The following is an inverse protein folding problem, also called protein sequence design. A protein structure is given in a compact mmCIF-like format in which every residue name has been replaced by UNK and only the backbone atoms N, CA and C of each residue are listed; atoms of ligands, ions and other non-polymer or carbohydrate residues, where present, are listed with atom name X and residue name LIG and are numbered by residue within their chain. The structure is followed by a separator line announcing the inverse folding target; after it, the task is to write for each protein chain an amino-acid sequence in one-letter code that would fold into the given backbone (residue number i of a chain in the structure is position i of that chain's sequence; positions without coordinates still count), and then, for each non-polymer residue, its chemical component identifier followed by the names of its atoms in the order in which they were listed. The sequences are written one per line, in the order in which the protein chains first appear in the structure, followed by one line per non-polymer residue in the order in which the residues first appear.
data_IF_787487753177
#
_entry.id   IF_787487753177
#
_cell.length_a   1.000
_cell.length_b   1.000
_cell.length_c   1.000
_cell.angle_alpha   90.00
_cell.angle_beta   90.00
_cell.angle_gamma   90.00
#
_symmetry.space_group_name_H-M   'P 1'
#
loop_
_entity.id
_entity.type
_entity.pdbx_description
1 polymer ?
#
# COMPACT_ATOMS: atom_id res chain seq x y z
N UNK A 1 26.20 72.86 -52.49
CA UNK A 1 24.57 72.57 -52.87
C UNK A 1 24.49 71.19 -53.04
N UNK A 2 23.67 70.37 -51.82
CA UNK A 2 22.75 69.35 -52.24
C UNK A 2 23.69 68.43 -51.66
N UNK A 3 22.83 68.14 -50.56
CA UNK A 3 22.05 66.95 -50.43
C UNK A 3 22.32 65.52 -49.53
N UNK A 4 22.18 65.17 -48.28
CA UNK A 4 22.69 64.14 -47.26
C UNK A 4 21.44 63.18 -47.79
N UNK A 5 21.91 61.53 -48.36
CA UNK A 5 21.24 60.53 -47.80
C UNK A 5 21.44 59.68 -46.64
N UNK A 6 20.53 59.68 -45.51
CA UNK A 6 21.10 58.58 -44.84
C UNK A 6 20.57 57.61 -44.60
N UNK A 7 21.78 56.66 -45.10
CA UNK A 7 21.35 54.96 -45.41
C UNK A 7 21.32 54.16 -43.34
N UNK A 8 19.99 53.91 -43.25
CA UNK A 8 19.46 53.16 -41.85
C UNK A 8 20.41 51.97 -42.10
N UNK A 9 20.89 51.57 -41.03
CA UNK A 9 21.39 50.25 -41.34
C UNK A 9 20.71 49.48 -40.46
N UNK A 10 19.48 48.65 -40.86
CA UNK A 10 19.30 47.59 -39.78
C UNK A 10 19.56 46.62 -38.86
N UNK A 11 19.83 46.85 -37.63
CA UNK A 11 19.75 45.70 -37.01
C UNK A 11 19.44 44.79 -36.65
N UNK A 12 19.55 43.11 -37.26
CA UNK A 12 19.02 42.18 -37.39
C UNK A 12 19.41 41.62 -35.86
N UNK A 13 18.81 41.29 -34.96
CA UNK A 13 18.26 40.88 -33.40
C UNK A 13 17.99 39.45 -33.72
N UNK A 14 19.15 38.56 -33.77
CA UNK A 14 18.67 36.98 -33.19
C UNK A 14 18.57 36.84 -32.27
N UNK A 15 17.25 36.52 -32.21
CA UNK A 15 16.27 36.24 -31.33
C UNK A 15 16.90 34.42 -31.44
N UNK A 16 18.39 34.09 -30.20
CA UNK A 16 18.42 32.70 -29.85
C UNK A 16 17.52 32.18 -29.08
N UNK A 17 16.36 31.41 -29.22
CA UNK A 17 15.27 30.71 -28.79
C UNK A 17 15.90 29.55 -27.89
N UNK A 18 16.40 29.53 -26.45
CA UNK A 18 16.52 28.58 -26.16
C UNK A 18 15.41 27.82 -25.16
N UNK A 19 15.06 26.72 -26.77
CA UNK A 19 14.17 25.55 -25.80
C UNK A 19 14.78 25.03 -24.54
N UNK A 20 14.59 25.26 -23.68
CA UNK A 20 14.96 24.79 -22.11
C UNK A 20 14.08 23.36 -22.84
N UNK A 21 14.01 22.20 -22.76
CA UNK A 21 13.64 20.94 -22.40
C UNK A 21 13.18 20.96 -21.40
N UNK A 22 12.52 21.74 -20.35
CA UNK A 22 11.73 21.18 -19.47
C UNK A 22 10.30 20.09 -19.82
N UNK A 23 10.39 18.95 -19.11
CA UNK A 23 9.79 17.98 -19.43
C UNK A 23 8.26 18.69 -18.58
N UNK A 24 7.40 18.71 -19.89
CA UNK A 24 5.64 19.14 -19.08
C UNK A 24 5.41 18.16 -18.72
N UNK A 25 5.83 18.24 -17.49
CA UNK A 25 4.42 17.40 -16.70
C UNK A 25 2.65 18.06 -16.99
N UNK A 26 2.10 16.93 -17.77
CA UNK A 26 1.26 17.09 -18.10
C UNK A 26 0.43 16.91 -17.06
N UNK A 27 -0.09 17.92 -16.21
CA UNK A 27 -0.96 18.02 -15.41
C UNK A 27 -2.54 17.35 -15.82
N UNK A 28 -3.54 17.55 -14.42
CA UNK A 28 -4.48 17.21 -14.84
C UNK A 28 -5.03 18.36 -15.53
N UNK A 29 -5.82 18.48 -16.00
CA UNK A 29 -6.71 20.69 -16.78
C UNK A 29 -6.92 20.70 -14.87
N UNK A 30 -6.58 21.97 -14.53
CA UNK A 30 -6.63 22.59 -13.64
C UNK A 30 -8.19 23.25 -13.91
N UNK A 31 -9.41 23.48 -13.26
CA UNK A 31 -10.40 23.90 -12.97
C UNK A 31 -11.51 24.47 -14.74
N UNK A 32 -12.26 23.55 -15.19
CA UNK A 32 -13.30 23.72 -16.39
C UNK A 32 -13.85 22.23 -15.92
N UNK A 33 -14.85 22.07 -16.03
CA UNK A 33 -16.06 21.29 -17.17
C UNK A 33 -15.64 19.86 -17.32
N UNK A 34 -14.08 19.09 -17.20
CA UNK A 34 -13.62 18.40 -17.30
C UNK A 34 -14.11 17.41 -15.77
N UNK A 35 -14.51 16.10 -16.02
CA UNK A 35 -15.07 15.29 -14.88
C UNK A 35 -13.08 14.06 -14.62
N UNK A 36 -12.48 14.10 -13.94
CA UNK A 36 -11.37 13.45 -13.07
C UNK A 36 -11.51 11.99 -13.14
N UNK A 37 -11.26 11.19 -14.24
CA UNK A 37 -11.99 9.70 -13.99
C UNK A 37 -10.79 9.08 -13.62
N UNK A 38 -11.23 8.38 -12.64
CA UNK A 38 -10.57 7.85 -10.99
C UNK A 38 -10.95 6.02 -11.45
N UNK A 39 -9.97 5.42 -11.61
CA UNK A 39 -10.11 4.01 -11.48
C UNK A 39 -9.10 3.11 -10.20
N UNK A 40 -10.11 3.00 -9.27
CA UNK A 40 -9.33 1.86 -8.33
C UNK A 40 -9.65 0.21 -8.78
N UNK A 41 -8.19 -0.40 -8.70
CA UNK A 41 -8.03 -1.58 -9.07
C UNK A 41 -7.69 -2.43 -7.63
N UNK A 42 -8.64 -2.87 -6.85
CA UNK A 42 -8.20 -3.89 -5.56
C UNK A 42 -7.88 -5.53 -5.94
N UNK A 43 -6.99 -6.00 -5.17
CA UNK A 43 -6.50 -7.18 -5.51
C UNK A 43 -8.17 -8.21 -5.11
N UNK A 44 -9.09 -7.44 -4.21
CA UNK A 44 -9.85 -8.83 -3.39
C UNK A 44 -10.89 -7.14 -2.13
N UNK A 45 -12.11 -7.91 -2.03
CA UNK A 45 -13.16 -7.35 -1.93
C UNK A 45 -14.04 -7.70 -0.86
N UNK A 46 -13.55 -9.44 -0.89
CA UNK A 46 -14.27 -10.56 0.12
C UNK A 46 -14.02 -10.34 1.85
N UNK A 47 -12.99 -9.67 1.63
CA UNK A 47 -12.66 -9.55 3.59
C UNK A 47 -12.39 -8.25 3.96
N UNK A 48 -12.61 -7.85 5.42
CA UNK A 48 -12.79 -6.57 5.72
C UNK A 48 -11.58 -5.78 5.91
N UNK A 49 -10.80 -6.69 5.26
CA UNK A 49 -9.73 -5.52 4.82
C UNK A 49 -9.47 -4.51 3.96
N UNK A 50 -9.63 -5.07 2.81
CA UNK A 50 -10.04 -4.36 1.72
C UNK A 50 -11.15 -3.49 1.35
N UNK A 51 -12.46 -4.60 2.06
CA UNK A 51 -13.72 -3.74 1.93
C UNK A 51 -13.61 -2.47 2.79
N UNK A 52 -12.56 -2.27 3.77
CA UNK A 52 -12.72 -1.10 4.83
C UNK A 52 -11.67 -0.16 3.97
N UNK A 53 -10.80 -0.56 2.84
CA UNK A 53 -10.20 0.48 1.87
C UNK A 53 -11.28 1.22 0.82
N UNK A 54 -12.10 -0.01 0.78
CA UNK A 54 -12.83 0.35 -0.38
C UNK A 54 -13.86 1.32 0.27
N UNK A 55 -14.54 0.88 1.31
CA UNK A 55 -15.98 1.65 1.72
C UNK A 55 -15.11 3.16 2.27
N UNK A 56 -13.57 3.59 2.35
CA UNK A 56 -13.39 4.49 2.45
C UNK A 56 -13.11 5.84 1.56
N UNK A 57 -12.90 5.19 0.22
CA UNK A 57 -12.76 5.56 -1.26
C UNK A 57 -14.63 6.08 -1.48
N UNK A 58 -15.36 5.13 -1.39
CA UNK A 58 -16.49 5.31 -2.14
C UNK A 58 -17.41 6.56 -1.03
N UNK A 59 -17.14 6.25 0.29
CA UNK A 59 -17.76 7.79 1.47
C UNK A 59 -17.11 8.61 1.06
N UNK A 60 -15.93 8.95 0.93
CA UNK A 60 -15.25 10.01 0.92
C UNK A 60 -15.22 10.50 -0.45
N UNK A 61 -15.42 9.64 -1.40
CA UNK A 61 -15.64 10.15 -3.06
C UNK A 61 -16.80 10.59 -2.64
N UNK A 62 -17.88 10.13 -2.40
CA UNK A 62 -19.45 10.75 -2.93
C UNK A 62 -19.54 11.71 -1.66
N UNK A 63 -18.58 12.37 -0.84
CA UNK A 63 -18.57 13.85 0.30
C UNK A 63 -18.03 14.68 -0.84
N UNK A 64 -17.47 14.56 -1.58
CA UNK A 64 -16.58 15.51 -2.46
C UNK A 64 -16.86 15.68 -3.80
N UNK A 65 -17.59 14.42 -4.46
CA UNK A 65 -17.90 14.74 -5.82
C UNK A 65 -18.39 16.07 -6.29
N UNK A 66 -19.35 16.08 -5.79
CA UNK A 66 -19.73 17.66 -6.30
C UNK A 66 -19.21 18.83 -6.15
N UNK A 67 -17.81 19.14 -5.33
CA UNK A 67 -17.59 20.27 -5.25
C UNK A 67 -15.45 19.58 -6.10
N UNK A 68 -15.14 18.50 -6.30
CA UNK A 68 -14.17 18.12 -7.29
C UNK A 68 -14.52 17.57 -8.55
N UNK A 69 -15.20 17.69 -9.09
CA UNK A 69 -15.39 17.10 -10.60
C UNK A 69 -14.73 15.81 -10.53
N UNK A 70 -15.09 14.71 -9.74
CA UNK A 70 -14.10 13.33 -9.90
C UNK A 70 -14.76 12.27 -9.84
N UNK A 71 -14.90 11.61 -10.66
CA UNK A 71 -15.39 9.57 -11.16
C UNK A 71 -15.09 8.60 -10.38
N UNK A 72 -15.23 8.43 -9.39
CA UNK A 72 -14.01 6.98 -8.96
C UNK A 72 -15.17 5.60 -9.36
N UNK A 73 -14.38 4.81 -10.17
CA UNK A 73 -15.03 3.50 -10.11
C UNK A 73 -13.62 2.76 -9.44
N UNK A 74 -14.61 1.56 -8.94
CA UNK A 74 -13.49 0.75 -8.18
C UNK A 74 -13.99 -0.54 -8.83
N UNK A 75 -12.59 -1.32 -9.43
CA UNK A 75 -12.47 -2.77 -9.92
C UNK A 75 -11.71 -3.47 -8.86
N UNK A 76 -12.29 -4.97 -9.51
CA UNK A 76 -11.29 -5.85 -8.39
C UNK A 76 -11.32 -7.31 -9.46
N UNK A 77 -10.18 -7.82 -9.61
CA UNK A 77 -10.51 -9.20 -10.41
C UNK A 77 -11.82 -10.31 -9.90
N UNK A 78 -11.70 -11.12 -10.94
CA UNK A 78 -12.90 -12.44 -10.53
C UNK A 78 -12.52 -13.72 -9.47
N UNK A 79 -11.14 -13.84 -9.96
CA UNK A 79 -10.46 -14.36 -8.92
C UNK A 79 -9.13 -13.45 -7.87
N UNK A 80 -9.88 -13.57 -6.40
CA UNK A 80 -8.74 -12.46 -5.76
C UNK A 80 -6.97 -13.44 -6.15
N UNK A 81 -6.47 -11.42 -5.90
CA UNK A 81 -5.05 -11.90 -6.06
C UNK A 81 -4.65 -12.07 -7.41
N UNK A 82 -5.50 -12.22 -8.16
CA UNK A 82 -5.12 -13.09 -9.98
C UNK A 82 -4.52 -12.06 -10.52
N UNK A 83 -3.10 -11.78 -10.56
CA UNK A 83 -2.05 -10.91 -11.24
C UNK A 83 -2.24 -10.48 -12.37
N UNK A 84 -2.90 -11.92 -13.50
CA UNK A 84 -2.75 -11.60 -14.89
C UNK A 84 -4.50 -10.64 -15.16
N UNK A 85 -5.42 -11.39 -14.42
CA UNK A 85 -6.74 -10.49 -14.06
C UNK A 85 -6.55 -9.08 -13.76
N UNK A 86 -5.62 -8.50 -13.37
CA UNK A 86 -5.57 -7.22 -12.90
C UNK A 86 -4.81 -6.42 -13.67
N UNK A 87 -3.53 -6.83 -15.06
CA UNK A 87 -3.22 -6.60 -16.21
C UNK A 87 -4.57 -6.47 -16.94
N UNK A 88 -4.84 -7.71 -17.32
CA UNK A 88 -5.79 -7.19 -18.23
C UNK A 88 -6.95 -5.79 -17.63
N UNK A 89 -7.13 -5.88 -16.31
CA UNK A 89 -8.04 -5.15 -15.85
C UNK A 89 -7.11 -3.12 -16.46
N UNK A 90 -6.08 -3.14 -15.58
CA UNK A 90 -4.78 -2.59 -16.16
C UNK A 90 -5.07 -1.76 -17.57
N UNK A 91 -5.26 -2.60 -18.47
CA UNK A 91 -4.77 -2.56 -20.05
C UNK A 91 -5.90 -1.75 -20.96
N UNK A 92 -7.48 -2.13 -19.60
CA UNK A 92 -8.67 -1.84 -20.15
C UNK A 92 -8.75 -0.21 -19.87
N UNK A 93 -8.47 0.31 -18.83
CA UNK A 93 -8.16 1.43 -18.26
C UNK A 93 -7.13 2.31 -18.93
N UNK A 94 -6.29 1.89 -19.48
CA UNK A 94 -5.40 2.73 -20.09
C UNK A 94 -6.20 3.35 -21.32
N UNK A 95 -6.32 1.68 -22.10
CA UNK A 95 -7.49 2.25 -23.84
C UNK A 95 -8.47 3.18 -23.17
N UNK A 96 -8.92 3.06 -22.20
CA UNK A 96 -9.93 4.00 -21.45
C UNK A 96 -9.62 5.37 -21.68
N UNK A 97 -8.09 5.53 -21.10
CA UNK A 97 -7.71 7.34 -20.74
C UNK A 97 -8.58 7.61 -19.48
N UNK A 98 -8.38 6.70 -18.57
CA UNK A 98 -8.44 7.31 -17.41
C UNK A 98 -7.38 8.39 -16.80
N UNK A 99 -7.68 8.95 -16.15
CA UNK A 99 -6.43 10.37 -15.57
C UNK A 99 -5.49 9.75 -14.43
N UNK A 100 -6.30 8.60 -13.35
CA UNK A 100 -5.58 7.88 -12.18
C UNK A 100 -6.28 6.65 -11.89
N UNK A 101 -4.97 6.29 -11.79
CA UNK A 101 -5.05 4.21 -11.31
C UNK A 101 -4.88 4.13 -10.26
N UNK A 102 -5.41 3.96 -9.36
CA UNK A 102 -5.09 3.59 -7.80
C UNK A 102 -4.60 1.90 -7.49
N UNK A 103 -3.98 1.39 -6.89
CA UNK A 103 -3.61 0.28 -7.16
C UNK A 103 -2.60 -0.25 -5.98
N UNK A 104 -2.86 -1.74 -5.54
CA UNK A 104 -1.87 -1.98 -4.43
C UNK A 104 -0.83 -2.86 -5.40
N UNK A 105 0.46 -2.17 -4.89
CA UNK A 105 1.74 -2.48 -5.81
C UNK A 105 1.99 -3.91 -5.68
N UNK A 106 2.88 -4.18 -6.62
CA UNK A 106 3.12 -5.51 -6.77
C UNK A 106 4.24 -5.74 -7.74
N UNK A 107 5.15 -7.05 -7.36
CA UNK A 107 6.69 -7.03 -8.11
C UNK A 107 6.38 -7.59 -8.82
N UNK A 108 5.17 -8.77 -9.31
CA UNK A 108 5.65 -9.03 -11.16
C UNK A 108 5.92 -8.19 -12.34
N UNK A 109 6.49 -8.93 -13.40
CA UNK A 109 7.62 -7.99 -14.42
C UNK A 109 5.84 -7.31 -15.11
N UNK A 110 5.29 -8.37 -15.32
CA UNK A 110 3.81 -7.29 -16.28
C UNK A 110 3.22 -6.45 -16.22
N UNK A 111 3.11 -6.51 -14.73
CA UNK A 111 1.82 -6.10 -13.79
C UNK A 111 2.72 -4.64 -14.06
N UNK A 112 4.04 -4.95 -13.38
CA UNK A 112 4.79 -3.83 -13.44
C UNK A 112 4.89 -2.89 -14.67
N UNK A 113 5.20 -3.41 -15.67
CA UNK A 113 5.33 -2.84 -16.79
C UNK A 113 3.97 -2.18 -17.82
N UNK A 114 3.18 -3.10 -17.25
CA UNK A 114 1.66 -2.25 -17.72
C UNK A 114 1.29 -0.87 -16.90
N UNK A 115 1.80 -0.75 -15.60
CA UNK A 115 1.82 0.17 -14.89
C UNK A 115 2.80 1.04 -15.45
N UNK A 116 4.03 1.00 -16.10
CA UNK A 116 5.17 1.92 -16.63
C UNK A 116 4.03 2.71 -17.63
N UNK A 117 3.56 1.73 -18.69
CA UNK A 117 2.76 2.13 -19.85
C UNK A 117 1.73 2.92 -19.50
N UNK A 118 1.10 3.12 -18.26
CA UNK A 118 -0.33 3.96 -18.49
C UNK A 118 0.72 5.05 -17.36
N UNK A 119 1.67 5.21 -17.02
CA UNK A 119 2.14 6.42 -16.38
C UNK A 119 3.53 6.73 -17.66
N UNK A 120 3.45 6.57 -18.46
CA UNK A 120 4.55 7.08 -19.77
C UNK A 120 3.16 7.85 -20.39
N UNK A 121 1.84 7.14 -20.29
CA UNK A 121 0.71 7.92 -21.11
C UNK A 121 0.08 9.26 -20.58
N UNK A 122 0.50 9.24 -19.37
CA UNK A 122 0.54 10.58 -18.30
C UNK A 122 -0.85 10.14 -17.19
N UNK A 123 -1.18 9.10 -16.95
CA UNK A 123 -1.98 8.21 -16.25
C UNK A 123 -0.97 8.60 -14.68
N UNK A 124 -1.68 8.89 -14.25
CA UNK A 124 -1.43 9.29 -12.38
C UNK A 124 -1.47 8.01 -11.61
N UNK A 125 -0.20 7.38 -11.35
CA UNK A 125 -0.45 6.21 -10.23
C UNK A 125 -0.36 6.41 -8.92
N UNK A 126 -1.09 5.54 -8.40
CA UNK A 126 -1.03 6.04 -6.66
C UNK A 126 -1.57 4.35 -6.60
N UNK A 127 -0.33 3.80 -5.66
CA UNK A 127 -0.19 3.02 -4.19
C UNK A 127 -0.84 2.80 -3.39
N UNK A 128 -1.65 1.74 -2.95
CA UNK A 128 -2.25 1.84 -1.97
C UNK A 128 -1.83 0.83 -1.42
N UNK A 129 -1.64 0.70 0.11
CA UNK A 129 -1.05 -0.63 1.00
C UNK A 129 0.25 -0.80 0.68
N UNK A 130 0.63 -1.13 -0.38
CA UNK A 130 1.80 -2.02 -0.94
C UNK A 130 2.35 -0.91 -2.01
N UNK A 131 3.28 -0.59 -1.91
CA UNK A 131 4.37 -0.05 -2.62
C UNK A 131 5.28 -0.62 -3.87
N UNK A 132 5.48 0.23 -4.82
CA UNK A 132 6.16 -0.55 -5.76
C UNK A 132 7.74 -0.15 -5.87
N UNK A 133 8.88 -0.76 -5.37
CA UNK A 133 10.22 -0.48 -5.37
C UNK A 133 10.42 0.17 -6.77
N UNK A 134 11.14 1.46 -6.61
CA UNK A 134 12.17 1.80 -7.91
C UNK A 134 11.05 1.84 -9.07
N UNK A 135 9.83 2.49 -8.91
CA UNK A 135 8.43 2.45 -9.79
C UNK A 135 8.81 4.44 -10.32
N UNK A 136 8.47 4.64 -11.04
CA UNK A 136 8.88 6.38 -11.70
C UNK A 136 7.68 6.98 -10.38
N UNK A 137 7.86 8.18 -10.83
CA UNK A 137 7.27 9.18 -9.76
C UNK A 137 5.85 8.87 -9.41
N UNK A 138 5.02 8.34 -8.32
CA UNK A 138 3.45 8.05 -8.13
C UNK A 138 3.78 8.73 -6.52
N UNK A 139 2.37 7.75 -6.29
CA UNK A 139 2.25 8.55 -4.58
C UNK A 139 1.65 7.19 -4.08
N UNK A 140 2.96 7.28 -3.07
CA UNK A 140 2.30 5.77 -2.04
C UNK A 140 1.52 6.19 -0.36
N UNK A 141 0.10 5.91 -0.41
CA UNK A 141 -0.74 5.56 0.49
C UNK A 141 -0.68 4.45 1.10
N UNK A 142 -0.13 4.30 2.49
CA UNK A 142 -0.27 3.36 3.59
C UNK A 142 0.42 3.15 4.48
N UNK A 143 0.66 2.08 5.32
CA UNK A 143 1.20 2.06 6.74
C UNK A 143 2.94 2.23 6.14
N UNK A 144 3.69 2.97 7.38
CA UNK A 144 5.49 2.65 7.34
C UNK A 144 5.21 1.30 7.87
N UNK A 145 5.57 0.76 7.29
CA UNK A 145 5.67 -1.17 7.44
C UNK A 145 7.05 -1.67 8.41
N UNK A 146 8.18 -0.58 8.00
CA UNK A 146 9.13 -0.38 8.78
C UNK A 146 9.03 -0.28 10.48
N UNK A 147 8.54 0.82 10.30
CA UNK A 147 7.97 0.94 12.40
C UNK A 147 6.93 0.23 12.76
N UNK A 148 6.21 -0.26 11.87
CA UNK A 148 4.94 -0.95 12.03
C UNK A 148 5.36 -2.70 12.56
N UNK A 149 6.42 -3.27 11.69
CA UNK A 149 7.32 -4.66 12.05
C UNK A 149 8.04 -4.30 13.36
N UNK A 150 9.01 -3.09 13.62
CA UNK A 150 9.47 -2.80 14.39
C UNK A 150 8.36 -2.38 15.89
N UNK A 151 7.37 -1.99 16.12
CA UNK A 151 6.29 -1.75 17.07
C UNK A 151 6.15 -2.97 17.45
N UNK A 152 6.05 -4.30 15.97
CA UNK A 152 5.69 -5.67 16.54
C UNK A 152 6.59 -6.09 17.41
N UNK A 153 7.60 -6.18 17.22
CA UNK A 153 9.47 -6.75 17.57
C UNK A 153 9.24 -5.87 19.43
N UNK A 154 9.10 -4.72 19.60
CA UNK A 154 8.97 -4.24 20.65
C UNK A 154 7.53 -4.79 21.91
N UNK A 155 6.54 -5.00 21.30
CA UNK A 155 5.32 -5.89 21.42
C UNK A 155 6.14 -7.28 21.72
N UNK A 156 6.73 -7.48 21.06
CA UNK A 156 6.70 -9.20 21.15
C UNK A 156 8.01 -9.61 22.23
N UNK A 157 8.61 -8.56 22.80
CA UNK A 157 9.66 -8.54 23.54
C UNK A 157 9.21 -8.19 24.88
N UNK A 158 8.05 -7.27 25.02
CA UNK A 158 7.15 -7.19 26.01
C UNK A 158 6.28 -7.94 26.53
N UNK A 159 5.72 -9.54 25.61
CA UNK A 159 4.50 -9.89 26.03
C UNK A 159 5.93 -11.81 26.37
N UNK A 160 6.79 -11.67 25.95
CA UNK A 160 7.83 -12.72 26.17
C UNK A 160 8.76 -12.37 27.25
N UNK A 161 8.63 -11.47 28.23
CA UNK A 161 9.91 -10.37 28.91
C UNK A 161 11.57 -10.57 28.04
N UNK A 162 11.23 -10.78 26.87
CA UNK A 162 12.89 -10.50 26.09
C UNK A 162 13.29 -12.35 25.95
N UNK A 163 12.86 -13.25 26.07
CA UNK A 163 13.01 -14.19 25.64
C UNK A 163 11.90 -15.27 24.63
N UNK A 164 11.91 -15.88 23.33
CA UNK A 164 11.13 -16.52 22.55
C UNK A 164 12.11 -17.24 21.94
N UNK A 165 11.56 -18.32 21.61
CA UNK A 165 11.60 -19.26 20.28
C UNK A 165 10.50 -18.82 18.95
N UNK A 166 10.84 -18.04 18.37
CA UNK A 166 9.66 -17.10 17.30
C UNK A 166 9.66 -18.53 16.11
N UNK A 167 8.74 -18.82 16.04
CA UNK A 167 8.16 -19.11 14.60
C UNK A 167 7.72 -17.93 13.55
N UNK A 168 8.41 -17.20 12.43
CA UNK A 168 7.89 -16.25 11.54
C UNK A 168 7.20 -16.66 10.68
N UNK A 169 6.28 -16.63 10.24
CA UNK A 169 5.12 -16.81 8.84
C UNK A 169 5.10 -15.21 8.25
N UNK A 170 5.41 -14.84 7.17
CA UNK A 170 5.05 -14.23 5.91
C UNK A 170 3.95 -14.82 4.59
N UNK A 171 3.33 -13.46 4.02
CA UNK A 171 2.38 -14.32 3.10
C UNK A 171 3.47 -15.00 1.89
N UNK A 172 3.57 -14.00 0.96
CA UNK A 172 4.31 -14.17 0.26
C UNK A 172 5.92 -13.10 -0.56
N UNK A 173 7.16 -14.09 -0.87
CA UNK A 173 8.36 -13.55 -0.98
C UNK A 173 8.22 -12.26 -2.02
N UNK A 174 8.94 -11.14 -1.72
CA UNK A 174 9.18 -9.72 -2.53
C UNK A 174 7.68 -8.89 -2.39
N UNK A 175 7.05 -9.16 -1.85
CA UNK A 175 6.19 -7.91 -1.25
C UNK A 175 6.65 -7.19 -0.13
N UNK A 176 6.99 -6.13 -0.75
CA UNK A 176 7.96 -4.68 0.00
C UNK A 176 7.26 -4.45 1.45
N UNK A 177 5.95 -4.37 1.92
CA UNK A 177 5.38 -4.18 2.65
C UNK A 177 6.05 -5.32 3.63
N UNK A 178 5.90 -6.85 3.43
CA UNK A 178 6.00 -7.77 4.00
C UNK A 178 7.26 -7.89 4.72
N UNK A 179 8.35 -7.62 3.71
CA UNK A 179 9.80 -7.66 3.64
C UNK A 179 10.24 -6.09 4.63
N UNK A 180 9.58 -5.12 4.65
CA UNK A 180 9.90 -3.98 5.71
C UNK A 180 9.42 -4.39 6.89
N UNK A 181 8.35 -4.95 7.01
CA UNK A 181 7.86 -5.43 8.81
C UNK A 181 8.75 -6.47 8.87
N UNK A 182 9.30 -7.55 8.58
CA UNK A 182 10.25 -7.92 8.82
C UNK A 182 11.66 -7.69 8.79
N UNK A 183 11.71 -6.64 8.35
CA UNK A 183 13.06 -5.56 8.99
C UNK A 183 13.31 -4.94 10.08
N UNK A 184 11.90 -4.69 10.62
CA UNK A 184 11.90 -3.37 11.42
C UNK A 184 11.31 -4.31 12.71
N UNK A 185 10.43 -5.67 12.40
CA UNK A 185 11.16 -7.25 13.32
C UNK A 185 12.19 -7.51 14.04
N UNK A 186 12.89 -7.29 13.18
CA UNK A 186 14.79 -7.94 13.10
C UNK A 186 15.61 -7.11 14.16
N UNK A 187 15.02 -5.61 13.45
CA UNK A 187 15.85 -4.42 14.19
C UNK A 187 15.56 -4.28 15.44
N UNK A 188 14.25 -4.62 15.77
CA UNK A 188 13.53 -4.22 17.48
C UNK A 188 14.06 -5.14 18.32
N UNK A 189 14.56 -6.88 17.32
CA UNK A 189 14.88 -7.63 18.68
C UNK A 189 16.88 -7.90 18.75
N UNK A 190 17.13 -7.29 17.70
CA UNK A 190 18.53 -7.60 17.57
C UNK A 190 19.71 -7.63 19.21
N UNK A 191 19.20 -6.57 19.67
CA UNK A 191 19.67 -6.83 21.13
C UNK A 191 19.29 -7.42 22.09
N UNK A 192 18.72 -8.26 21.91
CA UNK A 192 17.82 -9.34 23.16
C UNK A 192 18.23 -10.63 22.57
N UNK A 193 19.20 -11.26 22.99
CA UNK A 193 20.17 -12.56 22.36
C UNK A 193 19.30 -14.32 22.93
N UNK A 194 18.31 -13.61 23.93
CA UNK A 194 17.24 -14.87 23.96
C UNK A 194 16.29 -14.76 22.95
N UNK A 195 16.04 -14.01 22.19
CA UNK A 195 14.72 -13.89 21.54
C UNK A 195 15.55 -14.69 19.95
N UNK A 196 15.03 -15.42 19.37
CA UNK A 196 15.55 -16.00 18.44
C UNK A 196 14.05 -16.59 17.37
N UNK A 197 14.26 -15.76 16.74
CA UNK A 197 13.57 -15.57 15.33
C UNK A 197 14.31 -16.97 14.32
N UNK A 198 12.84 -17.69 13.73
CA UNK A 198 13.08 -18.91 12.94
C UNK A 198 13.44 -18.00 11.47
N UNK A 199 13.59 -18.80 10.58
CA UNK A 199 13.69 -18.89 9.09
C UNK A 199 12.62 -18.34 8.82
N UNK A 200 12.09 -17.51 7.88
CA UNK A 200 10.49 -17.22 7.64
C UNK A 200 10.28 -17.59 6.30
N UNK A 201 9.08 -18.68 7.33
CA UNK A 201 8.28 -19.40 5.76
C UNK A 201 6.91 -18.86 5.27
N UNK A 202 6.67 -19.17 3.96
CA UNK A 202 5.32 -18.10 3.26
C UNK A 202 4.29 -19.16 3.17
N UNK A 203 3.49 -18.51 3.84
CA UNK A 203 1.95 -19.37 3.53
C UNK A 203 1.32 -18.82 2.06
N UNK A 204 1.75 -18.16 1.53
CA UNK A 204 0.86 -17.65 0.11
C UNK A 204 -0.42 -17.43 0.25
N UNK A 205 -0.86 -16.88 1.38
CA UNK A 205 -2.36 -16.49 1.57
C UNK A 205 -3.24 -18.03 1.77
N UNK A 206 -2.30 -18.69 1.98
CA UNK A 206 -3.50 -20.10 1.87
C UNK A 206 -3.70 -20.98 3.44
N UNK A 207 -4.92 -20.90 3.87
CA UNK A 207 -5.28 -20.77 5.44
C UNK A 207 -4.96 -22.39 5.86
N UNK A 208 -4.65 -23.28 4.93
CA UNK A 208 -4.72 -24.65 4.65
C UNK A 208 -3.06 -25.13 4.86
N UNK A 209 -2.26 -23.83 4.74
CA UNK A 209 -0.46 -23.72 4.60
C UNK A 209 -0.45 -23.40 6.00
N UNK A 210 -1.14 -22.36 6.41
CA UNK A 210 -1.29 -21.68 7.64
C UNK A 210 -1.51 -22.85 8.93
N UNK A 211 -2.13 -23.47 8.88
CA UNK A 211 -2.58 -24.15 9.79
C UNK A 211 -1.35 -25.49 9.73
N UNK A 212 -1.40 -26.28 8.29
CA UNK A 212 0.40 -26.76 8.54
C UNK A 212 1.40 -26.68 9.30
N UNK A 213 1.47 -24.94 8.97
CA UNK A 213 2.69 -24.56 9.88
C UNK A 213 2.39 -24.38 11.21
N UNK A 214 1.51 -23.78 11.50
CA UNK A 214 1.02 -23.64 13.35
C UNK A 214 1.69 -24.90 13.69
N UNK A 215 0.85 -26.13 13.38
CA UNK A 215 1.35 -27.36 13.94
C UNK A 215 2.38 -27.58 14.04
N UNK A 216 3.25 -27.76 13.02
CA UNK A 216 4.86 -28.08 12.57
C UNK A 216 5.53 -27.45 13.65
N UNK A 217 5.26 -25.93 13.46
CA UNK A 217 6.87 -24.70 14.57
C UNK A 217 6.30 -25.66 15.77
N UNK A 218 5.16 -25.71 16.42
CA UNK A 218 4.67 -25.66 17.68
C UNK A 218 5.69 -26.62 18.29
N UNK A 219 6.30 -27.46 18.04
CA UNK A 219 7.53 -28.35 18.21
C UNK A 219 8.59 -27.56 18.69
N UNK A 220 9.15 -26.78 17.97
CA UNK A 220 10.81 -26.18 18.29
C UNK A 220 10.05 -24.15 18.79
N UNK A 221 8.57 -24.07 18.63
CA UNK A 221 8.68 -22.49 18.83
C UNK A 221 7.59 -22.20 20.11
N UNK A 222 7.92 -21.25 20.81
CA UNK A 222 6.80 -21.25 22.06
C UNK A 222 6.12 -19.79 21.56
N UNK A 223 6.32 -19.02 20.47
CA UNK A 223 5.57 -18.62 19.97
C UNK A 223 5.86 -17.89 18.34
N UNK A 224 4.61 -17.70 17.84
CA UNK A 224 4.72 -17.32 16.62
C UNK A 224 4.05 -16.10 16.17
N UNK A 225 4.28 -15.51 15.02
CA UNK A 225 4.28 -13.95 14.70
C UNK A 225 3.88 -14.39 13.18
N UNK A 226 2.86 -13.63 12.60
CA UNK A 226 2.05 -13.09 11.79
C UNK A 226 2.56 -12.15 10.74
N UNK A 227 3.63 -11.87 9.78
CA UNK A 227 4.01 -10.37 9.21
C UNK A 227 2.50 -10.25 8.10
N UNK A 228 1.27 -10.58 8.19
CA UNK A 228 0.02 -10.62 7.23
C UNK A 228 -1.03 -11.24 8.33
N UNK A 229 -2.17 -10.69 7.20
CA UNK A 229 -3.30 -10.92 8.14
C UNK A 229 -4.11 -12.44 8.23
N UNK A 230 -3.66 -12.81 6.94
CA UNK A 230 -4.33 -14.31 6.65
C UNK A 230 -3.94 -15.12 7.86
N UNK A 231 -2.40 -15.38 8.31
CA UNK A 231 -2.51 -16.41 9.16
C UNK A 231 -3.17 -15.84 10.55
N UNK A 232 -3.07 -14.94 11.19
CA UNK A 232 -4.10 -14.59 12.23
C UNK A 232 -5.58 -14.56 12.13
N UNK A 233 -6.23 -14.25 10.89
CA UNK A 233 -7.81 -14.26 10.15
C UNK A 233 -7.53 -15.77 10.54
N UNK A 234 -7.19 -17.02 10.12
CA UNK A 234 -7.38 -18.50 9.78
C UNK A 234 -7.68 -19.12 11.15
N UNK A 235 -5.93 -18.14 12.30
CA UNK A 235 -5.93 -19.09 13.55
C UNK A 235 -7.08 -18.50 14.73
N UNK A 236 -8.14 -17.90 14.33
CA UNK A 236 -8.94 -17.24 14.95
C UNK A 236 -10.59 -17.65 14.45
N UNK A 237 -10.33 -18.29 13.03
CA UNK A 237 -11.79 -18.83 12.63
C UNK A 237 -11.72 -20.38 12.88
N UNK A 238 -10.14 -20.63 13.23
CA UNK A 238 -10.50 -21.88 13.77
C UNK A 238 -10.42 -22.53 15.30
N UNK A 239 -9.65 -21.56 16.02
CA UNK A 239 -9.84 -21.62 17.37
C UNK A 239 -10.26 -20.50 18.18
N UNK A 240 -11.74 -21.00 18.98
CA UNK A 240 -12.36 -20.08 19.25
C UNK A 240 -11.66 -18.66 20.78
N UNK A 241 -10.93 -19.61 21.22
CA UNK A 241 -9.60 -19.10 22.78
C UNK A 241 -8.22 -20.04 22.26
N UNK A 242 -7.41 -19.09 23.09
CA UNK A 242 -6.17 -19.31 22.94
C UNK A 242 -6.02 -21.11 22.66
N UNK A 243 -5.35 -21.86 21.55
CA UNK A 243 -4.78 -23.18 21.85
C UNK A 243 -3.63 -23.26 22.58
N UNK A 244 -2.99 -24.26 22.95
CA UNK A 244 -2.18 -24.21 24.29
C UNK A 244 -0.54 -24.45 23.14
N UNK A 245 -0.64 -24.55 22.29
CA UNK A 245 0.66 -25.22 21.29
C UNK A 245 1.32 -23.97 21.72
N UNK A 246 1.43 -22.63 21.67
CA UNK A 246 1.89 -21.61 21.59
C UNK A 246 1.35 -20.66 22.93
N UNK A 247 2.82 -20.20 23.54
CA UNK A 247 2.53 -19.27 24.75
C UNK A 247 2.18 -17.99 24.53
N UNK A 248 2.28 -17.49 23.31
CA UNK A 248 2.44 -16.42 22.26
C UNK A 248 1.74 -16.44 20.78
N UNK A 249 0.81 -15.36 20.83
CA UNK A 249 0.72 -15.06 19.05
C UNK A 249 0.55 -13.52 18.70
N UNK A 250 1.16 -13.69 18.08
CA UNK A 250 1.10 -12.09 17.17
C UNK A 250 1.28 -11.99 16.08
N UNK A 251 0.60 -10.58 15.56
CA UNK A 251 0.46 -10.62 13.78
C UNK A 251 -0.15 -9.08 13.29
N UNK A 252 -0.58 -9.33 12.28
CA UNK A 252 -1.54 -8.22 11.84
C UNK A 252 -3.35 -8.26 11.61
N UNK A 253 -3.64 -7.65 11.88
CA UNK A 253 -5.02 -7.11 11.35
C UNK A 253 -5.85 -8.10 11.28
N UNK A 254 -5.52 -9.78 12.55
CA UNK A 254 -6.60 -10.45 12.45
C UNK A 254 -7.57 -9.51 14.09
N UNK A 255 -8.15 -8.74 13.61
CA UNK A 255 -9.07 -8.16 14.91
C UNK A 255 -9.95 -9.20 15.63
N UNK A 256 -10.61 -10.18 15.46
CA UNK A 256 -11.71 -11.14 15.47
C UNK A 256 -10.97 -12.31 16.82
N UNK A 257 -9.13 -12.42 16.30
CA UNK A 257 -8.41 -13.31 17.07
C UNK A 257 -8.05 -12.59 18.28
N UNK A 258 -7.75 -11.59 18.20
CA UNK A 258 -7.44 -10.53 19.53
C UNK A 258 -9.33 -10.62 20.69
N UNK A 259 -9.92 -10.55 19.82
CA UNK A 259 -11.88 -10.61 20.73
C UNK A 259 -11.76 -11.69 21.40
N UNK A 260 -11.41 -12.37 20.77
CA UNK A 260 -11.65 -14.27 20.71
C UNK A 260 -10.70 -14.61 21.71
N UNK A 261 -9.90 -14.21 22.46
CA UNK A 261 -8.56 -14.77 22.89
C UNK A 261 -7.84 -15.25 22.43
N UNK A 262 -7.92 -15.74 21.28
CA UNK A 262 -7.04 -16.39 20.20
C UNK A 262 -5.78 -16.07 19.69
N UNK A 263 -5.52 -14.91 19.97
CA UNK A 263 -4.18 -13.97 19.28
C UNK A 263 -4.32 -12.85 20.39
N UNK A 264 -2.72 -12.81 21.32
CA UNK A 264 -2.51 -11.86 22.66
C UNK A 264 -2.69 -10.90 21.88
N UNK A 265 -1.83 -10.16 20.89
CA UNK A 265 -2.13 -8.80 20.17
C UNK A 265 -1.75 -8.71 18.63
N UNK A 266 -2.17 -7.65 18.01
CA UNK A 266 -1.90 -7.26 16.65
C UNK A 266 -1.49 -5.80 16.40
N UNK A 267 -1.13 -5.69 15.30
CA UNK A 267 -0.44 -4.24 14.75
C UNK A 267 -1.74 -3.84 13.76
N UNK A 268 -2.65 -3.34 14.23
CA UNK A 268 -4.00 -3.10 13.79
C UNK A 268 -3.62 -1.37 12.70
N UNK A 269 -3.92 -1.89 11.58
CA UNK A 269 -3.98 -0.73 10.53
C UNK A 269 -5.02 -0.21 10.41
N UNK A 270 -4.77 1.46 9.72
CA UNK A 270 -5.93 2.23 9.54
C UNK A 270 -6.06 1.94 7.98
N UNK A 271 -7.23 0.92 7.73
CA UNK A 271 -7.58 0.74 6.52
C UNK A 271 -8.18 1.50 5.91
N UNK A 272 -9.70 2.06 6.80
CA UNK A 272 -10.32 2.83 5.96
C UNK A 272 -9.86 5.03 5.69
N UNK A 273 -8.89 5.01 6.72
CA UNK A 273 -8.25 6.13 6.53
C UNK A 273 -7.42 5.87 5.25
N UNK A 274 -6.62 4.51 5.07
CA UNK A 274 -5.79 4.74 3.84
C UNK A 274 -6.86 5.23 2.74
N UNK A 275 -7.91 4.22 2.01
CA UNK A 275 -9.54 4.89 1.18
C UNK A 275 -9.55 6.25 1.26
N UNK A 276 -9.60 6.44 2.53
CA UNK A 276 -10.14 8.37 2.57
C UNK A 276 -8.78 9.03 2.34
N UNK A 277 -7.64 9.23 2.31
CA UNK A 277 -6.49 9.27 2.15
C UNK A 277 -6.40 9.61 0.15
N UNK A 278 -6.67 7.94 -0.04
CA UNK A 278 -6.95 8.34 -1.44
C UNK A 278 -7.63 9.47 -2.32
N UNK A 279 -8.64 9.37 -1.40
CA UNK A 279 -9.75 10.75 -2.39
C UNK A 279 -9.40 11.96 -1.99
N UNK A 280 -8.86 11.76 -0.85
CA UNK A 280 -7.99 13.50 -0.34
C UNK A 280 -6.85 13.87 -1.29
N UNK A 281 -6.40 13.07 -1.43
CA UNK A 281 -4.82 13.23 -2.15
C UNK A 281 -5.34 13.42 -3.25
N UNK A 282 -6.33 12.73 -4.36
CA UNK A 282 -7.08 13.03 -5.46
C UNK A 282 -7.26 14.56 -5.47
N UNK A 283 -8.00 14.49 -4.75
CA UNK A 283 -8.80 16.14 -5.15
C UNK A 283 -7.83 17.68 -4.17
N UNK A 284 -6.55 17.14 -3.57
CA UNK A 284 -5.62 17.77 -3.23
C UNK A 284 -4.77 18.27 -4.96
N UNK A 285 -4.59 16.76 -5.43
CA UNK A 285 -3.88 17.11 -6.94
C UNK A 285 -5.00 17.77 -7.74
N UNK A 286 -6.08 17.69 -7.88
CA UNK A 286 -7.38 18.07 -8.79
C UNK A 286 -7.33 19.44 -8.42
N UNK A 287 -6.72 20.32 -7.21
CA UNK A 287 -6.80 21.52 -6.53
C UNK A 287 -5.60 22.46 -7.53
N UNK A 288 -4.40 21.24 -7.00
CA UNK A 288 -2.57 22.45 -6.67
C UNK A 288 -1.76 21.64 -7.83
N UNK A 289 -2.59 20.59 -8.68
CA UNK A 289 -1.49 20.27 -9.22
C UNK A 289 -0.44 19.50 -9.04
N UNK A 290 -0.68 19.35 -7.45
CA UNK A 290 0.30 18.30 -6.96
C UNK A 290 -0.13 17.42 -5.84
N UNK A 291 0.44 16.10 -5.83
CA UNK A 291 -0.05 15.64 -4.10
C UNK A 291 0.74 16.37 -3.02
N UNK A 292 0.38 16.05 -1.66
CA UNK A 292 0.51 16.73 -0.60
C UNK A 292 2.28 16.62 -0.72
N UNK A 293 2.50 14.96 -0.12
CA UNK A 293 3.62 14.19 -0.62
C UNK A 293 4.07 13.03 -1.16
N UNK A 294 4.82 12.52 -1.83
CA UNK A 294 5.14 11.33 -2.04
C UNK A 294 4.70 10.23 -1.72
N UNK A 295 4.85 10.38 0.04
CA UNK A 295 4.23 9.29 0.74
C UNK A 295 3.37 9.50 1.48
N UNK A 296 2.43 9.54 1.59
CA UNK A 296 1.29 9.21 2.96
C UNK A 296 0.78 8.27 3.66
N UNK A 297 1.66 8.02 5.41
CA UNK A 297 0.91 7.02 6.09
C UNK A 297 0.32 7.63 7.08
N UNK A 298 -0.73 6.42 6.91
CA UNK A 298 -1.62 6.15 7.93
C UNK A 298 -1.28 5.51 9.51
N UNK A 299 -1.95 5.60 9.82
CA UNK A 299 -1.82 5.01 11.61
C UNK A 299 -1.57 3.67 11.56
N UNK A 300 -0.88 3.21 12.40
CA UNK A 300 -1.09 1.87 13.13
C UNK A 300 -0.67 2.09 14.35
N UNK A 301 -1.06 1.24 15.37
CA UNK A 301 -1.40 0.77 17.12
C UNK A 301 -1.43 -0.68 17.14
N UNK A 302 -0.39 -1.00 18.16
CA UNK A 302 -0.66 -2.19 19.16
C UNK A 302 -2.17 -2.28 19.61
N UNK A 303 -2.78 -3.53 19.27
CA UNK A 303 -3.87 -3.74 19.83
C UNK A 303 -3.96 -4.93 20.34
N UNK A 304 -4.50 -5.06 21.43
CA UNK A 304 -4.92 -6.49 22.58
C UNK A 304 -6.53 -6.37 22.67
N UNK A 305 -7.07 -7.71 23.73
CA UNK A 305 -8.20 -7.43 24.40
C UNK A 305 -8.68 -6.65 25.22
N UNK A 306 -7.58 -5.94 25.67
CA UNK A 306 -7.63 -4.92 26.40
C UNK A 306 -8.16 -3.16 26.10
N UNK A 307 -7.47 -2.93 25.28
CA UNK A 307 -7.52 -1.56 24.42
C UNK A 307 -8.24 -1.43 22.73
N UNK A 308 -9.05 -2.45 22.67
CA UNK A 308 -9.57 -2.78 21.42
C UNK A 308 -11.18 -1.58 21.19
#
# INVERSE_FOLDING_TARGET
MSEKKKSAAGILTLLVLCCVLGGCKAGIPVAGTDITRVTVILPHFDDGYWMLIGEGIEQSGEKIKKNCGMDIKILKPQLNYNIPQMVELLKQQIAAKVDVLVVQGNEDEEYIDTLKEAWSEGIQIICVDTDIKNFPEHLYIGTDNYEAGKMLGEELINVTDGEANVAVISGEPGFSNLEERLEGLQDAVKDYPKIHLGDVQYDNYDGLTVMKMYYQNAKDADTIVFLEGTGGVTISSQFRQRDAQYEHILGFDAFYGVISGAIDGIIKQDTRRMGEQVVEEIANYIRNGEYSSETVYTTTHWMTAENY
#
